data_IF_293238472996
#
_entry.id   IF_293238472996
#
_cell.length_a   1.000
_cell.length_b   1.000
_cell.length_c   1.000
_cell.angle_alpha   90.00
_cell.angle_beta   90.00
_cell.angle_gamma   90.00
#
_symmetry.space_group_name_H-M   'P 1'
#
loop_
_entity.id
_entity.type
_entity.pdbx_description
1 polymer ?
#
# COMPACT_ATOMS: atom_id res chain seq x y z
N UNK A 1 7.75 -29.53 18.66
CA UNK A 1 6.98 -28.42 18.86
C UNK A 1 8.00 -27.57 18.13
N UNK A 2 7.13 -26.72 16.70
CA UNK A 2 8.46 -26.22 16.28
C UNK A 2 7.75 -24.70 16.94
N UNK A 3 8.66 -24.20 17.70
CA UNK A 3 9.08 -22.60 18.32
C UNK A 3 8.45 -21.55 16.98
N UNK A 4 7.65 -20.92 16.71
CA UNK A 4 7.36 -19.94 15.54
C UNK A 4 8.52 -18.81 15.59
N UNK A 5 8.89 -18.82 14.57
CA UNK A 5 10.50 -18.54 14.00
C UNK A 5 9.75 -16.48 13.72
N UNK A 6 9.80 -16.20 15.35
CA UNK A 6 9.57 -14.99 15.15
C UNK A 6 10.74 -13.92 14.61
N UNK A 7 11.57 -14.19 14.26
CA UNK A 7 12.74 -13.52 13.34
C UNK A 7 12.43 -13.21 11.97
N UNK A 8 11.89 -14.69 11.44
CA UNK A 8 11.24 -14.21 10.09
C UNK A 8 9.93 -13.81 9.86
N UNK A 9 9.30 -13.66 10.91
CA UNK A 9 7.96 -12.88 10.57
C UNK A 9 8.57 -11.10 10.79
N UNK A 10 9.27 -10.22 12.07
CA UNK A 10 10.11 -9.46 11.76
C UNK A 10 10.27 -9.12 10.81
N UNK A 11 11.39 -9.66 9.81
CA UNK A 11 12.07 -9.77 9.17
C UNK A 11 11.22 -9.41 7.81
N UNK A 12 10.38 -10.38 7.36
CA UNK A 12 8.82 -9.71 6.54
C UNK A 12 8.32 -8.73 6.92
N UNK A 13 8.13 -8.21 8.35
CA UNK A 13 7.37 -6.95 8.33
C UNK A 13 8.54 -6.14 7.94
N UNK A 14 9.60 -5.63 8.42
CA UNK A 14 10.42 -5.03 7.83
C UNK A 14 10.67 -4.59 6.28
N UNK A 15 10.88 -5.53 5.49
CA UNK A 15 10.67 -5.51 3.80
C UNK A 15 9.07 -5.49 3.66
N UNK A 16 8.71 -5.67 4.05
CA UNK A 16 7.13 -4.96 3.46
C UNK A 16 6.86 -3.36 3.77
N UNK A 17 7.68 -3.09 4.83
CA UNK A 17 7.53 -1.55 5.06
C UNK A 17 8.48 -0.97 4.42
N UNK A 18 9.49 -1.79 3.96
CA UNK A 18 10.81 -1.25 2.94
C UNK A 18 9.91 -1.17 1.81
N UNK A 19 9.71 -2.03 1.11
CA UNK A 19 8.70 -1.71 -0.20
C UNK A 19 7.93 -0.98 -0.03
N UNK A 20 7.07 -0.85 0.83
CA UNK A 20 5.70 0.26 1.05
C UNK A 20 6.06 1.45 0.70
N UNK A 21 7.65 2.23 2.00
CA UNK A 21 7.88 3.14 1.63
C UNK A 21 8.79 3.61 0.06
N UNK A 22 9.37 2.70 -0.36
CA UNK A 22 9.55 2.84 -1.77
C UNK A 22 8.25 2.85 -2.20
N UNK A 23 7.74 2.02 -2.46
CA UNK A 23 6.28 2.81 -3.51
C UNK A 23 5.62 3.68 -3.26
N UNK A 24 5.39 4.37 -1.92
CA UNK A 24 4.84 5.63 -1.33
C UNK A 24 5.80 6.53 -2.52
N UNK A 25 6.64 6.82 -2.18
CA UNK A 25 7.86 7.50 -3.07
C UNK A 25 7.60 7.80 -3.93
N UNK A 26 7.62 6.35 -4.56
CA UNK A 26 7.86 6.16 -6.41
C UNK A 26 5.90 6.75 -6.75
N UNK A 27 5.01 6.55 -6.31
CA UNK A 27 3.85 7.30 -6.99
C UNK A 27 3.84 8.74 -7.18
N UNK A 28 4.33 9.75 -6.54
CA UNK A 28 4.50 11.19 -6.54
C UNK A 28 5.53 11.09 -8.14
N UNK A 29 6.19 10.45 -8.38
CA UNK A 29 7.07 10.58 -9.42
C UNK A 29 6.71 10.17 -10.74
N UNK A 30 5.51 8.98 -10.86
CA UNK A 30 4.97 8.77 -11.87
C UNK A 30 4.22 9.72 -12.13
N UNK A 31 3.23 10.37 -10.80
CA UNK A 31 2.48 11.77 -11.30
C UNK A 31 3.15 12.84 -11.89
N UNK A 32 4.11 12.93 -11.67
CA UNK A 32 4.91 13.90 -12.82
C UNK A 32 5.65 13.49 -14.24
N UNK A 33 5.62 12.09 -14.37
CA UNK A 33 5.95 11.21 -15.97
C UNK A 33 4.35 11.40 -16.48
N UNK A 34 3.27 11.22 -15.79
CA UNK A 34 1.82 11.29 -16.56
C UNK A 34 1.43 12.78 -16.99
N UNK A 35 1.49 13.50 -16.18
CA UNK A 35 1.86 15.16 -16.38
C UNK A 35 2.21 15.19 -17.95
N UNK A 36 3.39 15.00 -18.34
CA UNK A 36 4.39 15.24 -19.16
C UNK A 36 4.27 14.51 -20.52
N UNK A 37 3.71 12.97 -20.09
CA UNK A 37 3.43 11.80 -21.78
C UNK A 37 1.94 11.98 -22.03
N UNK A 38 1.14 12.23 -20.83
CA UNK A 38 -0.28 12.31 -21.12
C UNK A 38 -1.30 13.60 -21.05
N UNK A 39 -0.05 14.68 -20.98
CA UNK A 39 -0.86 16.59 -20.43
C UNK A 39 -2.13 16.40 -19.52
N UNK A 40 -2.07 15.79 -18.76
CA UNK A 40 -2.84 15.95 -17.40
C UNK A 40 -2.46 16.83 -16.71
N UNK A 41 -3.41 17.64 -16.57
CA UNK A 41 -3.74 19.24 -15.91
C UNK A 41 -2.89 18.71 -14.16
N UNK A 42 -2.07 19.95 -13.45
CA UNK A 42 -1.78 19.61 -12.17
C UNK A 42 -2.86 19.32 -11.10
N UNK A 43 -4.18 20.70 -11.54
CA UNK A 43 -5.53 19.96 -10.83
C UNK A 43 -5.78 18.42 -10.72
N UNK A 44 -5.53 17.82 -11.71
CA UNK A 44 -5.96 16.32 -12.08
C UNK A 44 -4.71 15.84 -11.47
N UNK A 45 -3.45 15.86 -11.48
CA UNK A 45 -2.74 15.21 -10.44
C UNK A 45 -3.14 15.42 -9.06
N UNK A 46 -3.20 16.55 -8.35
CA UNK A 46 -3.77 16.71 -7.13
C UNK A 46 -4.98 15.88 -6.87
N UNK A 47 -6.15 15.85 -7.45
CA UNK A 47 -6.87 14.77 -7.20
C UNK A 47 -6.93 13.25 -7.46
N UNK A 48 -5.54 12.88 -8.14
CA UNK A 48 -4.87 11.57 -8.13
C UNK A 48 -4.36 11.36 -6.55
N UNK A 49 -3.70 12.06 -5.97
CA UNK A 49 -2.99 12.55 -4.53
C UNK A 49 -4.03 12.51 -3.81
N UNK A 50 -4.89 13.37 -3.50
CA UNK A 50 -6.32 13.51 -2.50
C UNK A 50 -6.83 11.92 -2.93
N UNK A 51 -7.30 11.09 -4.00
CA UNK A 51 -7.99 10.26 -3.72
C UNK A 51 -7.32 8.95 -3.43
N UNK A 52 -5.88 8.54 -3.62
CA UNK A 52 -4.84 8.08 -2.76
C UNK A 52 -4.83 8.24 -1.46
N UNK A 53 -4.75 9.08 -0.84
CA UNK A 53 -4.82 9.40 0.90
C UNK A 53 -6.51 9.30 1.46
N UNK A 54 -7.75 9.58 0.63
CA UNK A 54 -8.85 9.81 1.20
C UNK A 54 -9.36 7.84 1.29
N UNK A 55 -8.64 7.41 -0.01
CA UNK A 55 -8.72 5.89 0.20
C UNK A 55 -8.52 5.14 1.28
N UNK A 56 -6.95 5.57 1.80
CA UNK A 56 -5.91 5.29 2.75
C UNK A 56 -6.83 5.26 3.94
N UNK A 57 -7.40 6.77 3.85
CA UNK A 57 -8.13 6.55 5.83
C UNK A 57 -9.09 5.72 5.47
N UNK A 58 -9.69 5.48 4.37
CA UNK A 58 -11.02 4.90 4.76
C UNK A 58 -10.59 3.12 4.99
N UNK A 59 -9.98 2.80 4.17
CA UNK A 59 -9.26 1.55 4.41
C UNK A 59 -8.57 1.36 5.51
N UNK A 60 -8.08 2.18 6.24
CA UNK A 60 -7.57 2.21 7.73
C UNK A 60 -8.52 2.16 9.05
N UNK A 61 -9.75 2.66 8.51
CA UNK A 61 -10.72 2.73 9.47
C UNK A 61 -12.06 1.25 9.15
N UNK A 62 -11.95 0.94 8.47
CA UNK A 62 -12.42 -0.54 7.73
C UNK A 62 -11.81 -1.72 8.17
N UNK A 63 -10.32 -1.47 7.48
CA UNK A 63 -9.36 -2.57 7.76
C UNK A 63 -9.63 -3.55 8.78
N UNK A 64 -9.06 -2.11 9.89
CA UNK A 64 -8.61 -2.43 11.55
C UNK A 64 -9.58 -3.94 12.10
N UNK A 65 -11.40 -3.89 11.78
CA UNK A 65 -12.13 -4.64 11.88
C UNK A 65 -12.03 -5.98 11.30
N UNK A 66 -11.59 -5.87 9.92
CA UNK A 66 -11.55 -6.92 8.95
C UNK A 66 -10.35 -7.80 8.97
N UNK A 67 -9.43 -6.79 9.63
CA UNK A 67 -7.75 -7.97 10.09
C UNK A 67 -8.25 -9.04 10.51
N UNK A 68 -8.66 -8.62 11.67
CA UNK A 68 -8.97 -9.81 13.29
C UNK A 68 -9.61 -10.51 12.54
N UNK A 69 -10.37 -10.43 11.70
CA UNK A 69 -11.51 -11.64 11.46
C UNK A 69 -10.72 -12.63 10.33
N UNK A 70 -10.05 -11.88 9.34
CA UNK A 70 -10.00 -12.82 8.23
C UNK A 70 -8.49 -13.73 8.77
N UNK A 71 -7.74 -12.80 9.65
CA UNK A 71 -6.51 -12.98 10.10
C UNK A 71 -4.98 -12.16 9.27
N UNK A 72 -4.31 -12.16 10.05
CA UNK A 72 -2.87 -11.36 9.61
C UNK A 72 -1.98 -11.39 8.34
N UNK A 73 -2.01 -12.95 8.40
CA UNK A 73 -1.17 -13.35 7.30
C UNK A 73 -1.95 -13.53 5.89
N UNK A 74 -3.17 -13.67 5.79
CA UNK A 74 -3.94 -13.16 4.91
C UNK A 74 -3.87 -11.77 4.03
N UNK A 75 -4.10 -11.04 5.23
CA UNK A 75 -4.22 -9.65 4.80
C UNK A 75 -3.14 -9.23 4.27
N UNK A 76 -1.80 -9.43 5.00
CA UNK A 76 -0.86 -9.32 4.23
C UNK A 76 -0.74 -10.09 2.89
N UNK A 77 -0.24 -10.91 2.47
CA UNK A 77 -1.03 -10.94 1.26
C UNK A 77 -1.73 -10.25 0.24
N UNK A 78 -2.83 -10.21 0.47
CA UNK A 78 -3.35 -9.09 -0.33
C UNK A 78 -3.31 -7.93 -0.24
N UNK A 79 -2.83 -7.49 0.59
CA UNK A 79 -2.04 -5.85 0.89
C UNK A 79 -0.90 -5.95 0.01
N UNK A 80 -0.19 -6.64 -0.55
CA UNK A 80 1.00 -7.02 -1.27
C UNK A 80 0.23 -6.98 -3.22
N UNK A 81 -0.98 -7.86 -2.99
CA UNK A 81 -1.46 -7.93 -4.49
C UNK A 81 -2.21 -6.71 -4.93
N UNK A 82 -2.62 -6.17 -3.66
CA UNK A 82 -3.58 -4.92 -4.65
C UNK A 82 -2.81 -3.83 -5.03
N UNK A 83 -1.16 -3.42 -4.42
CA UNK A 83 -0.27 -2.73 -4.10
C UNK A 83 0.53 -3.25 -5.75
N UNK A 84 0.86 -3.94 -5.78
CA UNK A 84 1.10 -4.66 -7.10
C UNK A 84 0.58 -4.41 -8.22
N UNK A 85 -0.95 -4.78 -7.99
CA UNK A 85 -1.91 -4.65 -9.28
C UNK A 85 -2.14 -3.49 -9.49
N UNK A 86 -2.35 -2.15 -8.34
CA UNK A 86 -2.36 -0.91 -8.66
C UNK A 86 -0.87 -0.61 -9.52
N UNK A 87 0.00 -0.73 -9.34
CA UNK A 87 1.44 0.15 -10.00
C UNK A 87 1.25 -0.97 -11.08
N UNK A 88 0.95 -2.29 -11.36
CA UNK A 88 1.39 -2.46 -12.65
C UNK A 88 0.03 -1.92 -13.53
N UNK A 89 -1.24 -1.70 -12.63
CA UNK A 89 -2.61 -1.21 -13.68
C UNK A 89 -1.99 0.52 -14.03
N UNK A 90 -1.47 1.37 -13.12
CA UNK A 90 -0.61 2.71 -13.68
C UNK A 90 0.04 2.79 -14.92
N UNK A 91 1.24 1.65 -14.69
CA UNK A 91 2.03 1.20 -15.95
C UNK A 91 1.30 1.09 -17.24
N UNK A 92 0.30 -0.06 -17.45
CA UNK A 92 -0.15 -0.62 -18.40
C UNK A 92 -1.75 0.36 -18.94
N UNK A 93 -2.49 0.45 -17.96
CA UNK A 93 -3.72 0.68 -18.15
C UNK A 93 -4.07 2.06 -19.07
N UNK A 94 -3.27 2.99 -18.71
CA UNK A 94 -3.36 4.09 -19.63
C UNK A 94 -3.35 4.08 -21.02
N UNK A 95 -2.38 3.26 -21.43
CA UNK A 95 -2.26 2.82 -22.87
C UNK A 95 -2.99 2.16 -23.38
N UNK A 96 -4.04 1.67 -22.87
CA UNK A 96 -5.04 0.63 -23.54
C UNK A 96 -6.34 1.75 -23.28
N UNK A 97 -6.85 2.55 -22.68
CA UNK A 97 -8.42 3.13 -22.41
C UNK A 97 -7.86 4.70 -22.78
N UNK A 98 -9.03 4.63 -23.81
CA UNK A 98 -9.59 5.90 -24.18
C UNK A 98 -9.37 7.07 -23.44
N UNK A 99 -9.36 7.21 -22.13
CA UNK A 99 -9.19 7.89 -20.83
C UNK A 99 -8.14 7.86 -20.28
N UNK A 100 -6.60 8.52 -20.22
CA UNK A 100 -5.63 7.53 -19.30
C UNK A 100 -5.96 8.51 -17.86
N UNK A 101 -6.79 9.53 -17.87
CA UNK A 101 -6.58 9.85 -16.66
C UNK A 101 -7.75 8.65 -15.37
N UNK A 102 -8.65 8.73 -15.81
CA UNK A 102 -10.02 7.90 -15.29
C UNK A 102 -8.69 6.39 -15.03
N UNK A 103 -8.13 5.70 -15.83
CA UNK A 103 -7.51 4.49 -15.72
C UNK A 103 -6.40 4.46 -14.95
N UNK A 104 -5.59 5.85 -14.52
CA UNK A 104 -4.80 6.14 -13.59
C UNK A 104 -5.66 6.12 -12.57
N UNK A 105 -6.38 6.73 -11.87
CA UNK A 105 -7.37 6.89 -11.20
C UNK A 105 -7.89 5.62 -10.42
N UNK A 106 -8.18 4.78 -11.26
CA UNK A 106 -8.64 3.59 -10.68
C UNK A 106 -7.51 2.44 -10.07
N UNK A 107 -6.05 2.43 -10.71
CA UNK A 107 -5.32 1.95 -10.42
C UNK A 107 -4.47 2.86 -9.37
N UNK A 108 -4.51 3.81 -8.87
CA UNK A 108 -4.30 4.72 -7.42
C UNK A 108 -5.27 4.32 -6.65
N UNK A 109 -6.36 3.99 -6.60
CA UNK A 109 -7.32 3.65 -5.31
C UNK A 109 -7.24 2.17 -5.25
N UNK A 110 -6.61 1.35 -6.06
CA UNK A 110 -6.37 -0.25 -6.05
C UNK A 110 -5.14 -0.02 -4.88
N UNK A 111 -4.18 0.55 -5.64
CA UNK A 111 -3.01 0.90 -5.19
C UNK A 111 -3.11 1.28 -3.46
N UNK A 112 -3.83 2.35 -3.16
CA UNK A 112 -4.04 2.44 -2.09
C UNK A 112 -4.92 1.84 -0.93
N UNK A 113 -5.74 0.92 -1.41
CA UNK A 113 -5.88 0.21 -0.66
C UNK A 113 -4.93 -0.93 -0.50
N UNK A 114 -4.14 -1.44 -0.98
CA UNK A 114 -3.09 -1.97 -0.74
C UNK A 114 -2.13 -1.06 0.55
N UNK A 115 -1.59 -0.28 0.39
CA UNK A 115 -0.65 0.36 0.95
C UNK A 115 -1.37 0.89 2.50
N UNK A 116 -2.86 1.32 2.73
CA UNK A 116 -3.41 1.25 3.83
C UNK A 116 -3.70 0.10 4.29
N UNK A 117 -3.89 -0.97 4.00
CA UNK A 117 -3.95 -2.74 4.25
C UNK A 117 -2.57 -2.93 5.19
N UNK A 118 -1.55 -2.75 4.40
CA UNK A 118 0.23 -3.09 5.16
C UNK A 118 0.62 -1.99 6.72
N UNK A 119 -0.05 -1.02 6.10
CA UNK A 119 0.51 0.40 7.42
C UNK A 119 -0.89 -0.52 8.77
N UNK A 120 -2.09 -0.77 8.31
CA UNK A 120 -2.59 -1.27 9.65
C UNK A 120 -2.20 -2.74 10.36
N UNK A 121 -1.61 -3.37 9.21
CA UNK A 121 -1.25 -4.73 9.69
C UNK A 121 -0.24 -4.40 10.45
N UNK A 122 0.90 -3.69 9.93
CA UNK A 122 2.46 -3.29 10.69
C UNK A 122 2.24 -3.61 12.17
N UNK A 123 1.44 -2.39 12.98
CA UNK A 123 1.63 -2.08 14.53
C UNK A 123 1.50 -3.32 15.44
N UNK A 124 -0.09 -4.21 14.87
CA UNK A 124 -0.35 -5.42 15.57
C UNK A 124 0.58 -6.43 15.55
N UNK A 125 1.52 -7.04 14.13
CA UNK A 125 2.22 -7.92 13.94
C UNK A 125 3.17 -7.72 14.98
N UNK A 126 4.08 -6.42 14.86
CA UNK A 126 5.48 -6.16 15.72
C UNK A 126 4.69 -6.38 16.86
N UNK A 127 3.90 -5.94 17.52
CA UNK A 127 3.38 -5.59 19.04
C UNK A 127 3.31 -7.18 19.49
N UNK A 128 2.35 -8.24 18.93
CA UNK A 128 2.28 -9.21 18.97
C UNK A 128 3.43 -10.97 19.35
N UNK A 129 4.60 -10.11 18.88
CA UNK A 129 5.62 -10.61 18.65
C UNK A 129 6.45 -10.39 19.86
N UNK A 130 6.89 -11.85 20.65
CA UNK A 130 7.23 -11.39 22.36
C UNK A 130 8.66 -10.99 21.87
N UNK A 131 8.94 -9.70 22.09
CA UNK A 131 10.57 -8.73 22.05
C UNK A 131 10.88 -8.53 23.60
N UNK A 132 11.90 -8.32 24.08
CA UNK A 132 11.92 -7.74 25.30
C UNK A 132 12.77 -6.11 24.74
N UNK A 133 12.18 -5.26 23.62
CA UNK A 133 12.36 -4.01 23.49
C UNK A 133 12.00 -3.64 22.37
N UNK A 134 10.31 -4.20 22.72
CA UNK A 134 9.14 -3.33 21.52
C UNK A 134 9.29 -2.09 21.31
N UNK A 135 9.93 -0.76 22.37
CA UNK A 135 9.73 0.51 21.66
C UNK A 135 10.81 0.45 20.82
N UNK A 136 12.16 -0.19 20.94
CA UNK A 136 13.49 0.24 19.96
C UNK A 136 13.19 -0.61 18.33
N UNK A 137 11.80 -1.50 18.58
CA UNK A 137 11.88 -1.95 16.85
C UNK A 137 10.51 -1.06 16.62
N UNK A 138 9.69 -0.38 17.24
CA UNK A 138 8.98 0.42 16.60
C UNK A 138 9.31 1.57 16.42
N UNK A 139 10.49 2.19 16.72
CA UNK A 139 11.17 3.69 16.55
C UNK A 139 12.01 3.58 15.25
#
# INVERSE_FOLDING_TARGET
MNRPNYNKTLKACYLGFITQAISANFAPLLFLRFHNEYNIPFGQIALLSSAFYITQILVDVFCAKFVDAIGYRKSAVASELFSTAGLLGMAILPNFVKNPFAAILFSVIIYAMGSGLIEVLGSPIVEACPFEHKDSVMS
#
